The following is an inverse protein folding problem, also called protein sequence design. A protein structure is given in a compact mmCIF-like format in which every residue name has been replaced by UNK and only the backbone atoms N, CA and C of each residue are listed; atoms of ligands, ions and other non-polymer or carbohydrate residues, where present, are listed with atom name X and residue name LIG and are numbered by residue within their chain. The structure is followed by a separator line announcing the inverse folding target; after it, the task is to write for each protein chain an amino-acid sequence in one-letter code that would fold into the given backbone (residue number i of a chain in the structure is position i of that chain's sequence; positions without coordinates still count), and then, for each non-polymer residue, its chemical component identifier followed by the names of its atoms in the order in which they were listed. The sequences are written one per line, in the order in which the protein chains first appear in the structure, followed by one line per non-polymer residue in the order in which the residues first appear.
data_IF_998253948519
#
_entry.id   IF_998253948519
#
_cell.length_a   1.000
_cell.length_b   1.000
_cell.length_c   1.000
_cell.angle_alpha   90.00
_cell.angle_beta   90.00
_cell.angle_gamma   90.00
#
_symmetry.space_group_name_H-M   'P 1'
#
loop_
_entity.id
_entity.type
_entity.pdbx_description
1 polymer ?
#
# COMPACT_ATOMS: atom_id res chain seq x y z
N UNK A 1 10.56 19.62 -14.51
CA UNK A 1 12.02 19.69 -13.93
C UNK A 1 12.53 18.21 -12.96
N UNK A 2 12.83 17.94 -13.44
CA UNK A 2 13.09 16.42 -12.82
C UNK A 2 13.72 16.52 -11.32
N UNK A 3 13.00 15.63 -10.54
CA UNK A 3 13.32 15.86 -8.88
C UNK A 3 14.47 15.40 -8.30
N UNK A 4 15.71 15.43 -9.52
CA UNK A 4 17.09 15.19 -9.03
C UNK A 4 17.35 13.61 -8.40
N UNK A 5 16.44 12.98 -8.80
CA UNK A 5 16.14 11.64 -8.69
C UNK A 5 17.33 10.47 -9.76
N UNK A 6 18.40 9.66 -9.15
CA UNK A 6 19.33 9.22 -9.91
C UNK A 6 18.83 7.83 -10.75
N UNK A 7 18.77 8.13 -12.16
CA UNK A 7 18.10 7.04 -12.81
C UNK A 7 19.36 5.70 -12.39
N UNK A 8 19.85 5.52 -12.05
CA UNK A 8 20.66 4.57 -11.80
C UNK A 8 19.86 3.36 -10.79
N UNK A 9 19.10 4.20 -9.91
CA UNK A 9 18.58 3.50 -9.19
C UNK A 9 17.15 2.92 -9.48
N UNK A 10 16.46 2.99 -10.68
CA UNK A 10 15.64 2.48 -10.70
C UNK A 10 15.65 1.86 -12.68
N UNK A 11 17.08 1.46 -12.63
CA UNK A 11 17.19 0.47 -13.74
C UNK A 11 16.73 -0.79 -14.31
N UNK A 12 16.36 -1.19 -12.95
CA UNK A 12 15.95 -2.84 -13.25
C UNK A 12 14.25 -2.24 -13.82
N UNK A 13 13.60 -1.28 -13.39
CA UNK A 13 12.12 -1.09 -13.45
C UNK A 13 12.47 -0.34 -15.08
N UNK A 14 13.18 0.14 -14.96
CA UNK A 14 13.42 1.12 -16.33
C UNK A 14 13.48 0.80 -17.70
N UNK A 15 14.51 -1.11 -17.98
CA UNK A 15 14.85 -1.67 -18.69
C UNK A 15 13.57 -2.42 -19.25
N UNK A 16 12.12 -2.96 -18.09
CA UNK A 16 11.17 -3.43 -18.31
C UNK A 16 10.42 -2.36 -19.57
N UNK A 17 10.16 -1.17 -19.52
CA UNK A 17 10.05 0.04 -20.42
C UNK A 17 10.46 -0.43 -21.64
N UNK A 18 12.27 -0.57 -21.71
CA UNK A 18 12.36 0.00 -22.89
C UNK A 18 12.37 -1.46 -24.26
N UNK A 19 11.39 -2.38 -23.38
CA UNK A 19 11.75 -3.64 -24.10
C UNK A 19 9.98 -4.18 -24.66
N UNK A 20 9.19 -2.84 -24.42
CA UNK A 20 7.96 -2.45 -25.28
C UNK A 20 6.98 -3.06 -23.90
N UNK A 21 6.70 -2.48 -23.34
CA UNK A 21 5.80 -2.71 -22.31
C UNK A 21 4.54 -1.93 -22.65
N UNK A 22 3.32 -2.38 -22.76
CA UNK A 22 1.90 -1.73 -23.59
C UNK A 22 2.04 -0.61 -22.66
N UNK A 23 0.56 0.35 -23.06
CA UNK A 23 0.35 1.31 -22.09
C UNK A 23 -0.40 0.82 -21.35
N UNK A 24 -0.01 1.05 -19.62
CA UNK A 24 -0.62 0.26 -18.50
C UNK A 24 -1.04 1.26 -17.72
N UNK A 25 -2.29 1.15 -16.92
CA UNK A 25 -2.69 2.17 -16.27
C UNK A 25 -3.01 1.14 -14.90
N UNK A 26 -3.26 1.59 -13.51
CA UNK A 26 -3.76 0.85 -12.52
C UNK A 26 -4.68 1.79 -12.00
N UNK A 27 -5.00 1.41 -10.74
CA UNK A 27 -5.81 2.29 -9.54
C UNK A 27 -5.62 1.64 -8.49
N UNK A 28 -5.43 2.20 -7.07
CA UNK A 28 -5.06 1.21 -6.03
C UNK A 28 -6.29 1.90 -5.52
N UNK A 29 -7.11 1.08 -4.77
CA UNK A 29 -8.12 1.38 -3.86
C UNK A 29 -7.46 0.60 -1.92
N UNK A 30 -7.35 1.43 -1.18
CA UNK A 30 -7.33 0.68 0.29
C UNK A 30 -8.47 -0.25 0.94
N UNK A 31 -8.51 -1.50 0.70
CA UNK A 31 -9.69 -1.92 1.26
C UNK A 31 -10.03 -2.02 2.70
N UNK A 32 -9.18 -1.57 3.78
CA UNK A 32 -9.60 -1.51 4.93
C UNK A 32 -10.25 -0.30 4.89
N UNK A 33 -9.91 1.01 4.42
CA UNK A 33 -10.46 2.35 4.43
C UNK A 33 -11.95 2.13 3.89
N UNK A 34 -12.23 1.09 3.04
CA UNK A 34 -13.21 0.72 2.27
C UNK A 34 -14.37 0.40 3.17
N UNK A 35 -13.69 -0.86 3.25
CA UNK A 35 -14.64 -1.52 4.33
C UNK A 35 -15.09 -0.37 5.55
N UNK A 36 -13.96 0.15 6.22
CA UNK A 36 -14.38 1.18 7.32
C UNK A 36 -15.26 2.32 7.10
N UNK A 37 -15.08 2.86 5.97
CA UNK A 37 -16.40 3.54 5.33
C UNK A 37 -17.71 2.80 4.97
N UNK A 38 -17.85 1.64 4.59
CA UNK A 38 -18.67 0.86 4.35
C UNK A 38 -19.81 0.47 6.13
N UNK A 39 -18.96 0.14 6.36
CA UNK A 39 -19.45 -0.18 7.86
C UNK A 39 -19.69 0.87 8.98
N UNK A 40 -19.20 1.92 8.73
CA UNK A 40 -19.23 3.29 9.24
C UNK A 40 -18.55 3.12 10.85
N UNK A 41 -17.33 2.42 10.46
CA UNK A 41 -16.35 1.96 11.36
C UNK A 41 -15.29 3.56 12.15
N UNK A 42 -15.13 3.78 13.10
CA UNK A 42 -14.37 4.84 13.45
C UNK A 42 -12.62 4.67 13.55
N UNK A 43 -12.52 3.19 13.10
CA UNK A 43 -10.94 3.07 13.25
C UNK A 43 -10.97 2.22 12.14
N UNK A 44 -9.40 2.62 11.24
CA UNK A 44 -9.16 1.45 10.01
C UNK A 44 -9.09 0.06 11.47
N UNK A 45 -8.63 0.15 12.12
CA UNK A 45 -8.28 -0.99 12.64
C UNK A 45 -8.79 -1.92 13.40
N UNK A 46 -10.42 -1.31 13.02
CA UNK A 46 -11.60 -2.63 13.02
C UNK A 46 -11.96 -2.73 11.88
N UNK A 47 -11.36 -2.33 10.89
CA UNK A 47 -11.60 -3.36 9.72
C UNK A 47 -10.31 -4.08 9.30
N UNK A 48 -9.83 -4.71 10.10
CA UNK A 48 -8.46 -5.63 9.65
C UNK A 48 -8.83 -6.28 11.22
N UNK A 49 -8.28 -8.10 10.32
CA UNK A 49 -8.32 -9.24 11.13
C UNK A 49 -7.69 -9.04 12.40
N UNK A 50 -6.10 -8.63 12.40
CA UNK A 50 -5.38 -8.61 13.36
C UNK A 50 -4.85 -7.23 12.95
N UNK A 51 -5.14 -6.06 13.71
CA UNK A 51 -4.96 -4.77 13.85
C UNK A 51 -3.79 -4.74 14.69
N UNK A 52 -2.35 -4.06 14.04
CA UNK A 52 -1.10 -3.99 14.73
C UNK A 52 -0.97 -2.30 15.64
N UNK A 53 -0.95 -2.19 16.53
CA UNK A 53 -1.02 -1.37 17.33
C UNK A 53 0.87 -0.33 17.26
N UNK A 54 1.01 0.28 18.12
CA UNK A 54 2.01 1.26 17.99
C UNK A 54 3.03 0.40 18.43
N UNK A 55 2.66 -0.12 20.01
CA UNK A 55 3.17 -1.16 20.84
C UNK A 55 3.22 -2.67 20.16
N UNK A 56 3.89 -3.06 19.95
CA UNK A 56 3.81 -4.32 19.26
C UNK A 56 3.07 -5.78 19.92
N UNK A 57 2.14 -5.26 21.19
CA UNK A 57 1.53 -5.93 21.95
C UNK A 57 0.01 -6.20 21.24
N UNK A 58 0.06 -7.28 20.58
CA UNK A 58 -1.26 -7.66 19.82
C UNK A 58 -2.01 -8.37 21.32
N UNK A 59 -2.45 -7.26 21.41
CA UNK A 59 -3.65 -7.88 23.23
C UNK A 59 -3.97 -9.35 22.41
N UNK A 60 -5.00 -9.18 21.51
CA UNK A 60 -5.69 -10.35 20.88
C UNK A 60 -5.36 -11.82 20.51
N UNK A 61 -3.43 -11.37 20.76
CA UNK A 61 -3.10 -13.00 20.61
C UNK A 61 -1.99 -13.26 21.45
N UNK A 62 -2.05 -12.55 22.58
CA UNK A 62 -0.75 -12.34 23.70
C UNK A 62 -1.71 -13.40 24.69
N UNK A 63 -3.05 -13.87 24.87
CA UNK A 63 -3.66 -14.82 25.60
C UNK A 63 -3.33 -15.78 25.56
#
# INVERSE_FOLDING_TARGET
HLKGLNPLNFMFYLQAFKYGIPPHGGWGMGLERLTQKMLGLDNVKEATLFPRDMNRIDTLLSA
#
